data_IF_253935675344
#
_entry.id   IF_253935675344
#
_cell.length_a   1.000
_cell.length_b   1.000
_cell.length_c   1.000
_cell.angle_alpha   90.00
_cell.angle_beta   90.00
_cell.angle_gamma   90.00
#
_symmetry.space_group_name_H-M   'P 1'
#
loop_
_entity.id
_entity.type
_entity.pdbx_description
1 polymer ?
#
# COMPACT_ATOMS: atom_id res chain seq x y z
N UNK A 1 -2.44 -1.79 19.39
CA UNK A 1 -2.94 -0.14 18.47
C UNK A 1 -2.19 0.81 18.21
N UNK A 2 -1.80 1.28 17.52
CA UNK A 2 -1.07 2.52 16.91
C UNK A 2 -2.19 3.99 17.31
N UNK A 3 -1.91 5.20 17.93
CA UNK A 3 -2.62 6.15 17.91
C UNK A 3 -1.94 6.78 17.09
N UNK A 4 -3.31 7.91 16.31
CA UNK A 4 -2.63 8.85 15.66
C UNK A 4 -2.06 9.93 15.78
N UNK A 5 -1.68 10.12 17.10
CA UNK A 5 -1.04 11.26 18.09
C UNK A 5 0.52 10.89 18.44
N UNK A 6 0.44 9.38 18.27
CA UNK A 6 1.90 8.80 18.11
C UNK A 6 2.69 8.70 16.82
N UNK A 7 1.71 8.60 15.71
CA UNK A 7 2.27 8.67 14.63
C UNK A 7 2.38 9.78 14.37
N UNK A 8 1.54 10.93 14.46
CA UNK A 8 2.16 12.50 14.38
C UNK A 8 3.28 12.60 15.15
N UNK A 9 3.49 12.42 16.38
CA UNK A 9 4.89 12.26 17.28
C UNK A 9 5.79 11.89 16.80
N UNK A 10 6.05 10.74 15.98
CA UNK A 10 6.93 9.79 15.25
C UNK A 10 7.43 10.69 14.19
N UNK A 11 6.08 11.16 13.52
CA UNK A 11 6.32 11.69 12.17
C UNK A 11 7.18 13.43 12.84
N UNK A 12 6.55 13.75 13.62
CA UNK A 12 7.36 15.44 13.95
C UNK A 12 8.70 14.94 14.26
N UNK A 13 8.99 13.70 14.71
CA UNK A 13 10.27 13.84 16.04
C UNK A 13 11.28 13.28 14.95
N UNK A 14 11.12 12.41 13.39
CA UNK A 14 11.85 11.52 12.72
C UNK A 14 12.14 10.52 13.10
N UNK A 15 11.20 9.62 14.29
CA UNK A 15 11.71 8.24 15.24
C UNK A 15 10.70 7.42 14.22
N UNK A 16 11.05 5.87 14.41
CA UNK A 16 10.22 4.99 13.77
C UNK A 16 9.11 4.84 15.29
N UNK A 17 8.19 3.97 14.27
CA UNK A 17 6.87 3.65 15.20
C UNK A 17 6.64 2.37 15.53
N UNK A 18 6.68 1.95 17.02
CA UNK A 18 6.43 0.87 17.72
C UNK A 18 4.96 -0.15 17.50
N UNK A 19 4.97 -0.74 16.33
CA UNK A 19 3.73 -1.45 16.24
C UNK A 19 3.58 -2.80 16.84
N UNK A 20 2.57 -2.73 17.63
CA UNK A 20 1.90 -4.18 17.66
C UNK A 20 1.43 -4.79 16.72
N UNK A 21 1.94 -6.36 15.84
CA UNK A 21 1.60 -7.15 14.83
C UNK A 21 0.85 -8.30 14.71
N UNK A 22 -0.11 -8.11 16.65
CA UNK A 22 -0.99 -9.39 16.22
C UNK A 22 -2.07 -8.77 15.34
N UNK A 23 -3.14 -9.53 14.47
CA UNK A 23 -3.99 -9.22 13.59
C UNK A 23 -4.60 -8.96 13.88
N UNK A 24 -5.04 -7.84 14.00
CA UNK A 24 -6.70 -7.75 14.41
C UNK A 24 -7.63 -8.42 13.77
N UNK A 25 -8.41 -8.99 14.61
CA UNK A 25 -9.33 -10.24 14.76
C UNK A 25 -10.54 -9.37 14.71
N UNK A 26 -10.81 -8.14 15.68
CA UNK A 26 -11.33 -7.14 16.11
C UNK A 26 -11.30 -5.51 15.60
N UNK A 27 -12.19 -5.17 14.89
CA UNK A 27 -12.23 -3.50 13.91
C UNK A 27 -12.03 -2.80 15.55
N UNK A 28 -11.53 -1.74 16.00
CA UNK A 28 -11.97 -1.21 17.00
C UNK A 28 -12.77 -0.21 16.69
N UNK A 29 -13.56 0.24 17.35
CA UNK A 29 -15.10 0.51 16.96
C UNK A 29 -15.04 2.38 16.80
N UNK A 30 -13.67 2.61 16.86
CA UNK A 30 -13.47 4.37 16.59
C UNK A 30 -11.68 4.62 16.06
N UNK A 31 -11.99 3.95 14.74
CA UNK A 31 -10.58 3.78 14.13
C UNK A 31 -10.73 5.12 13.12
N UNK A 32 -9.37 6.37 13.08
CA UNK A 32 -9.21 7.19 12.59
C UNK A 32 -9.28 6.81 10.92
N UNK A 33 -8.42 6.52 11.15
CA UNK A 33 -7.83 5.71 9.66
C UNK A 33 -7.22 4.45 9.47
N UNK A 34 -7.87 3.95 8.35
CA UNK A 34 -7.62 1.96 8.11
C UNK A 34 -6.62 2.00 6.71
N UNK A 35 -5.56 1.37 7.15
CA UNK A 35 -4.69 0.76 6.22
C UNK A 35 -5.11 -0.60 5.77
N UNK A 36 -5.72 -0.59 4.49
CA UNK A 36 -6.70 -1.97 3.83
C UNK A 36 -5.35 -2.72 2.70
N UNK A 37 -4.96 -3.90 3.33
CA UNK A 37 -4.58 -5.11 2.87
C UNK A 37 -5.22 -5.32 1.35
N UNK A 38 -4.43 -6.59 0.17
CA UNK A 38 -5.12 -6.77 -0.79
C UNK A 38 -6.41 -7.54 -0.37
N UNK A 39 -7.30 -7.26 -0.97
CA UNK A 39 -8.66 -7.31 -1.03
C UNK A 39 -9.43 -8.72 -1.90
N UNK A 40 -8.56 -8.70 -3.13
CA UNK A 40 -8.90 -9.95 -4.06
C UNK A 40 -10.62 -9.88 -4.12
N UNK A 41 -11.17 -9.20 -4.68
CA UNK A 41 -12.57 -9.31 -5.21
C UNK A 41 -13.96 -9.46 -3.36
N UNK A 42 -13.11 -9.54 -2.20
CA UNK A 42 -13.81 -9.88 -1.03
C UNK A 42 -14.61 -8.43 -0.27
N UNK A 43 -15.95 -8.29 -1.49
CA UNK A 43 -16.09 -7.27 -1.04
C UNK A 43 -17.35 -6.84 -0.14
N UNK A 44 -17.80 -7.89 0.58
CA UNK A 44 -18.67 -7.37 1.50
C UNK A 44 -17.70 -7.48 2.93
N UNK A 45 -16.56 -8.10 3.16
CA UNK A 45 -15.49 -7.44 4.34
C UNK A 45 -15.10 -6.24 3.66
N UNK A 46 -14.44 -5.84 2.47
CA UNK A 46 -13.78 -4.68 2.43
C UNK A 46 -15.15 -3.04 2.85
N UNK A 47 -16.13 -3.35 2.59
CA UNK A 47 -17.06 -2.63 2.63
C UNK A 47 -17.80 -2.32 3.98
N UNK A 48 -17.49 -3.88 4.57
CA UNK A 48 -17.07 -3.69 6.35
C UNK A 48 -16.35 -2.66 7.06
N UNK A 49 -14.68 -3.11 6.65
CA UNK A 49 -13.85 -2.16 6.72
C UNK A 49 -13.59 -0.99 6.79
N UNK A 50 -14.20 -0.36 5.52
CA UNK A 50 -14.75 1.16 5.59
C UNK A 50 -15.61 1.48 6.13
N UNK A 51 -16.47 0.60 6.58
CA UNK A 51 -17.53 1.34 7.16
C UNK A 51 -16.90 1.63 9.05
N UNK A 52 -15.93 0.74 9.15
CA UNK A 52 -15.35 0.76 10.61
C UNK A 52 -14.26 2.08 11.01
N UNK A 53 -13.89 2.75 10.03
CA UNK A 53 -13.08 3.84 9.85
C UNK A 53 -13.72 5.13 9.17
N UNK A 54 -13.34 6.61 9.60
CA UNK A 54 -13.73 7.93 8.98
C UNK A 54 -12.70 7.73 7.88
N UNK A 55 -11.64 7.13 8.25
CA UNK A 55 -10.72 7.74 6.71
C UNK A 55 -10.10 6.30 6.31
N UNK A 56 -9.84 5.60 5.03
CA UNK A 56 -9.26 4.76 4.45
C UNK A 56 -8.10 4.64 3.39
N UNK A 57 -7.09 3.86 3.25
CA UNK A 57 -6.55 3.90 2.33
C UNK A 57 -6.67 2.21 2.17
N UNK A 58 -6.83 1.56 0.57
CA UNK A 58 -6.77 0.59 0.56
C UNK A 58 -5.45 -0.19 -0.36
N UNK A 59 -4.47 -0.71 -0.25
CA UNK A 59 -3.23 -1.05 -0.45
C UNK A 59 -3.02 -1.59 -2.02
N UNK A 60 -3.96 -1.07 -2.74
CA UNK A 60 -3.69 -2.17 -3.93
C UNK A 60 -4.76 -3.74 -4.41
N UNK A 61 -4.80 -4.18 -5.48
CA UNK A 61 -5.18 -5.57 -5.95
C UNK A 61 -6.76 -5.66 -4.86
N UNK A 62 -7.22 -4.64 -5.89
CA UNK A 62 -8.73 -4.70 -4.95
C UNK A 62 -9.68 -5.37 -6.33
N UNK A 63 -9.98 -5.47 -7.36
CA UNK A 63 -10.42 -6.77 -8.14
C UNK A 63 -10.10 -6.01 -9.47
N UNK A 64 -10.02 -6.39 -10.48
CA UNK A 64 -10.34 -5.88 -11.99
C UNK A 64 -11.69 -5.81 -12.45
N UNK A 65 -13.01 -6.49 -11.10
CA UNK A 65 -14.42 -6.55 -11.64
C UNK A 65 -14.92 -5.30 -11.25
N UNK A 66 -15.80 -4.68 -12.75
CA UNK A 66 -16.26 -3.63 -12.73
C UNK A 66 -17.93 -4.28 -11.85
N UNK A 67 -17.94 -5.22 -10.96
CA UNK A 67 -19.33 -4.59 -9.79
C UNK A 67 -17.83 -4.55 -8.92
N UNK A 68 -16.85 -4.92 -8.54
CA UNK A 68 -16.25 -4.20 -7.26
C UNK A 68 -16.47 -2.76 -7.47
N UNK A 69 -16.16 -2.10 -8.32
CA UNK A 69 -15.76 -0.89 -8.45
C UNK A 69 -17.38 0.44 -8.43
N UNK A 70 -18.43 -0.42 -8.27
CA UNK A 70 -19.88 -0.27 -7.96
C UNK A 70 -20.82 0.28 -6.96
N UNK A 71 -19.24 -0.88 -5.67
CA UNK A 71 -18.96 -0.56 -4.43
C UNK A 71 -18.60 1.16 -3.83
N UNK A 72 -17.77 1.22 -4.70
CA UNK A 72 -17.31 2.81 -4.41
C UNK A 72 -18.18 3.67 -4.24
N UNK A 73 -19.43 3.48 -5.26
CA UNK A 73 -20.38 4.99 -5.19
C UNK A 73 -20.86 5.14 -4.10
N UNK A 74 -21.21 4.27 -2.88
CA UNK A 74 -21.74 3.83 -1.39
C UNK A 74 -20.47 5.08 -0.42
N UNK A 75 -19.55 5.25 -0.62
CA UNK A 75 -18.41 5.73 -0.12
C UNK A 75 -18.39 6.99 -0.66
N UNK A 76 -17.82 8.24 0.66
CA UNK A 76 -17.23 8.95 -0.06
C UNK A 76 -15.75 9.30 -0.24
N UNK A 77 -15.02 9.51 -1.64
CA UNK A 77 -14.07 9.39 -1.99
C UNK A 77 -13.02 10.37 -1.72
N UNK A 78 -13.56 11.48 -0.65
CA UNK A 78 -12.40 12.08 0.23
C UNK A 78 -11.83 11.46 0.98
N UNK A 79 -12.43 10.29 1.81
CA UNK A 79 -11.96 9.49 2.87
C UNK A 79 -11.70 8.05 2.59
N UNK A 80 -12.29 7.53 1.40
CA UNK A 80 -12.16 6.12 1.12
C UNK A 80 -11.26 6.10 0.24
N UNK A 81 -9.75 5.71 -0.12
CA UNK A 81 -9.07 5.83 -1.22
C UNK A 81 -8.47 4.55 -1.47
N UNK A 82 -8.27 4.19 -3.03
CA UNK A 82 -6.98 2.84 -2.77
C UNK A 82 -6.18 3.22 -3.72
N UNK A 83 -4.96 2.47 -3.62
CA UNK A 83 -3.80 2.44 -5.28
C UNK A 83 -4.13 1.20 -5.89
N UNK A 84 -3.16 1.06 -7.14
CA UNK A 84 -3.83 0.01 -7.67
C UNK A 84 -2.45 -1.19 -7.40
N UNK A 85 -2.76 -2.18 -7.06
CA UNK A 85 -1.94 -3.42 -7.24
C UNK A 85 -1.38 -4.06 -8.29
N UNK A 86 -0.63 -4.91 -8.42
CA UNK A 86 -0.71 -5.56 -10.29
C UNK A 86 -2.15 -6.24 -10.56
N UNK A 87 -2.71 -6.90 -9.64
CA UNK A 87 -4.18 -7.35 -10.05
C UNK A 87 -5.18 -6.12 -10.44
N UNK A 88 -5.26 -5.11 -10.53
CA UNK A 88 -5.43 -3.92 -10.75
C UNK A 88 -5.29 -3.17 -11.85
N UNK A 89 -5.90 -3.43 -13.41
CA UNK A 89 -5.60 -2.60 -14.60
C UNK A 89 -6.81 -1.74 -15.06
N UNK A 90 -7.60 -1.11 -14.34
CA UNK A 90 -9.21 -0.56 -15.39
C UNK A 90 -8.63 0.78 -15.78
N UNK A 91 -9.40 0.64 -16.76
CA UNK A 91 -9.32 1.63 -17.90
C UNK A 91 -10.23 2.94 -17.45
N UNK A 92 -10.80 2.90 -16.19
CA UNK A 92 -11.71 3.95 -16.00
C UNK A 92 -11.72 3.74 -14.30
N UNK A 93 -10.53 4.67 -13.66
CA UNK A 93 -10.55 4.78 -12.51
C UNK A 93 -11.96 5.45 -12.00
N UNK A 94 -12.10 5.16 -10.33
CA UNK A 94 -13.39 5.81 -9.81
C UNK A 94 -12.31 7.12 -9.54
N UNK A 95 -13.51 7.75 -8.90
CA UNK A 95 -12.84 9.02 -7.71
C UNK A 95 -12.27 8.67 -6.59
N UNK A 96 -12.37 7.16 -5.91
CA UNK A 96 -11.45 7.16 -5.28
C UNK A 96 -10.00 6.11 -5.13
N UNK A 97 -9.67 6.16 -6.28
CA UNK A 97 -8.33 6.26 -6.65
C UNK A 97 -7.56 7.52 -6.75
N UNK A 98 -6.15 6.77 -5.56
CA UNK A 98 -5.48 7.99 -6.21
C UNK A 98 -4.65 8.48 -7.20
N UNK A 99 -4.40 7.32 -7.93
CA UNK A 99 -3.50 8.03 -9.15
C UNK A 99 -2.20 6.92 -9.19
N UNK A 100 -1.60 6.96 -10.18
CA UNK A 100 -0.06 6.04 -10.55
C UNK A 100 0.64 6.24 -8.91
N UNK A 101 0.73 7.91 -8.71
CA UNK A 101 1.51 8.26 -7.69
C UNK A 101 1.63 9.53 -7.14
N UNK A 102 1.91 9.66 -5.84
CA UNK A 102 1.29 11.44 -5.51
C UNK A 102 1.58 11.74 -3.97
N UNK A 103 0.85 12.57 -4.00
CA UNK A 103 0.74 13.02 -2.44
C UNK A 103 -0.94 13.02 -1.97
N UNK A 104 -0.90 12.86 -0.98
CA UNK A 104 -2.30 13.03 0.40
C UNK A 104 -2.44 13.48 1.39
N UNK A 105 -2.76 14.54 1.13
CA UNK A 105 -2.39 15.14 3.22
C UNK A 105 -4.16 14.84 3.91
N UNK A 106 -4.05 14.34 4.34
CA UNK A 106 -5.27 13.75 5.49
C UNK A 106 -4.25 13.99 6.75
N UNK A 107 -5.43 14.39 7.89
CA UNK A 107 -5.37 14.62 9.26
C UNK A 107 -4.72 14.70 9.76
N UNK A 108 -3.61 15.89 8.93
CA UNK A 108 -2.10 16.49 9.27
C UNK A 108 -1.15 15.29 8.93
N UNK A 109 -1.31 14.48 8.51
CA UNK A 109 -0.26 13.49 7.99
C UNK A 109 -0.44 13.86 6.48
N UNK A 110 1.29 13.99 5.54
CA UNK A 110 1.87 14.12 4.16
C UNK A 110 1.84 12.62 3.65
N UNK A 111 1.10 11.84 3.12
CA UNK A 111 0.83 10.62 2.25
C UNK A 111 1.35 10.57 0.95
N UNK A 112 3.07 9.91 0.57
CA UNK A 112 3.39 9.77 -0.49
C UNK A 112 2.74 8.32 -1.07
N UNK A 113 2.28 8.08 -2.16
CA UNK A 113 1.40 6.64 -2.55
C UNK A 113 2.09 6.64 -3.98
N UNK A 114 2.59 5.32 -3.98
CA UNK A 114 2.95 4.60 -5.21
C UNK A 114 2.05 3.24 -5.91
N UNK A 115 1.34 3.29 -6.91
CA UNK A 115 0.78 2.26 -7.38
C UNK A 115 1.86 1.32 -8.12
N UNK A 116 0.94 0.16 -8.13
CA UNK A 116 1.56 -0.94 -9.35
C UNK A 116 2.79 -2.14 -8.31
N UNK A 117 3.00 -2.98 -8.92
CA UNK A 117 4.02 -4.03 -8.61
C UNK A 117 4.14 -5.00 -9.73
N UNK A 118 5.36 -5.51 -9.78
CA UNK A 118 6.00 -6.99 -10.44
C UNK A 118 5.56 -8.24 -9.72
N UNK A 119 4.45 -9.00 -10.63
CA UNK A 119 3.78 -10.21 -9.75
C UNK A 119 4.84 -11.01 -9.31
N UNK A 120 4.50 -11.26 -8.30
CA UNK A 120 5.40 -12.73 -7.48
C UNK A 120 5.19 -13.81 -8.14
N UNK A 121 4.01 -14.09 -8.65
CA UNK A 121 3.55 -15.00 -9.46
C UNK A 121 3.49 -14.94 -11.27
N UNK A 122 4.73 -14.11 -11.17
CA UNK A 122 4.94 -14.21 -12.74
C UNK A 122 5.29 -15.30 -13.91
N UNK A 123 5.89 -15.70 -13.15
CA UNK A 123 6.44 -17.65 -14.01
C UNK A 123 4.84 -18.37 -13.87
N UNK A 124 4.07 -18.43 -13.33
CA UNK A 124 3.18 -19.14 -13.54
C UNK A 124 1.95 -18.54 -14.79
N UNK A 125 1.50 -17.23 -13.99
CA UNK A 125 0.93 -16.33 -14.85
C UNK A 125 1.33 -16.02 -16.45
N UNK A 126 2.42 -15.87 -16.83
CA UNK A 126 3.34 -16.41 -17.99
C UNK A 126 2.38 -17.58 -18.80
N UNK A 127 2.01 -18.61 -18.73
CA UNK A 127 1.40 -19.72 -19.18
C UNK A 127 0.34 -19.83 -18.98
N UNK A 128 -0.51 -18.73 -18.40
CA UNK A 128 -2.43 -18.80 -17.88
C UNK A 128 -2.85 -18.08 -18.90
N UNK A 129 -3.73 -18.57 -20.10
CA UNK A 129 -4.63 -18.15 -20.32
C UNK A 129 -5.91 -17.01 -19.57
N UNK A 130 -6.35 -17.49 -18.59
CA UNK A 130 -7.31 -17.00 -17.51
C UNK A 130 -6.81 -15.66 -17.00
N UNK A 131 -5.59 -15.74 -16.53
CA UNK A 131 -4.93 -15.22 -15.75
C UNK A 131 -3.90 -14.32 -16.12
N UNK A 132 -3.28 -13.47 -17.66
CA UNK A 132 -1.69 -13.22 -17.88
C UNK A 132 -1.45 -12.09 -17.46
N UNK A 133 -0.13 -11.97 -17.32
CA UNK A 133 0.26 -10.82 -17.17
C UNK A 133 0.17 -9.72 -17.84
N UNK A 134 0.23 -8.21 -17.62
CA UNK A 134 -0.37 -7.31 -18.24
C UNK A 134 0.96 -6.20 -17.74
N UNK A 135 1.17 -5.62 -18.94
CA UNK A 135 2.73 -4.74 -19.35
C UNK A 135 2.09 -3.77 -17.79
N UNK A 136 0.88 -2.90 -17.84
CA UNK A 136 0.52 -1.89 -16.61
C UNK A 136 0.38 -2.49 -15.44
N UNK A 137 1.25 -3.61 -15.13
CA UNK A 137 1.66 -4.21 -13.77
C UNK A 137 2.73 -3.32 -12.65
N UNK A 138 3.11 -3.08 -13.56
CA UNK A 138 4.26 -1.84 -13.08
C UNK A 138 3.80 -0.70 -13.79
N UNK A 139 4.55 0.62 -12.98
CA UNK A 139 4.54 1.56 -13.60
C UNK A 139 5.96 2.05 -14.82
N UNK A 140 5.53 2.85 -15.61
CA UNK A 140 6.74 2.67 -16.90
C UNK A 140 7.61 3.37 -16.03
N UNK A 141 8.98 3.66 -17.12
CA UNK A 141 10.47 4.17 -15.88
C UNK A 141 10.46 5.49 -16.07
N UNK A 142 9.50 6.43 -16.69
CA UNK A 142 9.23 7.54 -17.06
C UNK A 142 8.52 7.87 -15.75
N UNK A 143 7.19 7.54 -15.24
CA UNK A 143 6.36 7.65 -14.64
C UNK A 143 7.32 7.22 -12.75
N UNK A 144 7.40 6.00 -12.86
CA UNK A 144 8.45 5.83 -11.55
C UNK A 144 9.82 6.81 -11.43
N UNK A 145 10.28 7.61 -12.59
CA UNK A 145 11.47 8.68 -12.36
C UNK A 145 10.49 10.12 -11.49
N UNK A 146 9.56 10.30 -12.16
CA UNK A 146 8.29 11.00 -11.90
C UNK A 146 8.32 11.06 -10.25
N UNK A 147 7.85 10.01 -9.79
CA UNK A 147 7.20 9.58 -8.63
C UNK A 147 8.68 9.77 -7.58
N UNK A 148 9.69 9.62 -8.24
CA UNK A 148 10.57 9.23 -7.21
C UNK A 148 11.08 11.06 -7.04
N UNK A 149 11.45 11.61 -8.08
CA UNK A 149 11.16 13.48 -8.26
C UNK A 149 10.18 14.10 -7.04
N UNK A 150 9.27 13.57 -7.24
CA UNK A 150 8.11 14.31 -6.34
C UNK A 150 8.01 14.23 -4.91
N UNK A 151 8.50 12.32 -4.21
CA UNK A 151 8.49 12.04 -3.17
C UNK A 151 9.62 12.49 -2.94
N UNK A 152 10.93 12.72 -3.21
CA UNK A 152 12.04 13.45 -2.93
C UNK A 152 11.85 14.82 -2.75
N UNK A 153 11.07 16.05 -3.73
CA UNK A 153 10.82 16.73 -3.42
C UNK A 153 9.80 17.19 -2.05
N UNK A 154 9.22 16.13 -1.65
CA UNK A 154 8.08 16.72 -0.82
C UNK A 154 8.46 15.91 0.72
N UNK A 155 9.32 14.87 0.45
CA UNK A 155 9.79 14.38 1.83
C UNK A 155 8.64 13.75 2.51
N UNK A 156 7.48 12.88 2.44
CA UNK A 156 6.37 12.45 2.67
C UNK A 156 6.54 11.46 4.11
N UNK A 157 6.12 12.11 5.28
CA UNK A 157 6.43 11.02 6.66
C UNK A 157 5.87 9.74 6.64
N UNK A 158 4.95 9.40 5.90
CA UNK A 158 4.45 8.20 6.03
C UNK A 158 4.08 7.86 3.72
N UNK A 159 4.07 6.78 3.62
CA UNK A 159 4.39 6.14 2.23
C UNK A 159 3.83 4.79 2.11
N UNK A 160 2.86 5.08 1.38
CA UNK A 160 1.90 3.86 1.28
C UNK A 160 2.31 3.12 -0.51
N UNK A 161 2.36 2.03 -0.92
CA UNK A 161 2.68 1.15 -1.91
C UNK A 161 2.08 -0.09 -1.99
N UNK A 162 1.57 -0.64 -2.66
CA UNK A 162 1.63 -1.99 -3.20
C UNK A 162 2.60 -2.89 -2.91
N UNK A 163 3.51 -2.73 -3.63
CA UNK A 163 4.98 -3.23 -3.39
C UNK A 163 5.84 -2.98 -2.53
N UNK A 164 7.01 -3.22 -1.98
CA UNK A 164 8.38 -2.78 -1.32
C UNK A 164 9.35 -2.75 -2.00
N UNK A 165 10.37 -1.75 -1.32
CA UNK A 165 11.90 -1.76 -1.76
C UNK A 165 12.25 -3.21 -1.18
N UNK A 166 13.13 -3.75 -2.50
CA UNK A 166 13.92 -5.34 -2.48
C UNK A 166 14.99 -4.99 -0.90
N UNK A 167 15.37 -3.74 -0.58
CA UNK A 167 16.32 -3.72 0.34
C UNK A 167 15.93 -4.52 1.76
N UNK A 168 14.30 -4.48 1.73
CA UNK A 168 13.71 -4.91 2.96
C UNK A 168 13.65 -6.66 2.83
N UNK A 169 13.85 -7.32 1.60
CA UNK A 169 13.46 -8.43 1.37
C UNK A 169 13.69 -9.75 2.57
N UNK A 170 14.86 -9.52 3.56
CA UNK A 170 15.36 -10.34 4.02
C UNK A 170 14.29 -10.34 5.02
N UNK A 171 13.26 -9.21 5.90
CA UNK A 171 12.44 -9.20 6.80
C UNK A 171 10.86 -9.93 5.90
N UNK A 172 11.09 -10.03 4.99
CA UNK A 172 9.74 -10.39 4.62
C UNK A 172 10.20 -12.59 4.04
N UNK A 173 9.41 -13.27 4.43
CA UNK A 173 9.03 -14.84 4.02
C UNK A 173 8.50 -14.33 2.47
N UNK A 174 9.84 -14.66 1.86
CA UNK A 174 9.55 -14.67 0.26
C UNK A 174 9.39 -16.10 0.05
N UNK A 175 8.07 -16.43 -1.19
CA UNK A 175 8.17 -17.71 -1.91
C UNK A 175 9.61 -17.43 -2.75
N UNK A 176 10.40 -19.02 -2.96
CA UNK A 176 11.47 -19.35 -3.75
C UNK A 176 11.44 -19.21 -4.94
N UNK A 177 10.36 -18.63 -5.52
CA UNK A 177 9.92 -18.38 -6.69
C UNK A 177 9.30 -16.77 -7.77
N UNK A 178 10.35 -15.86 -6.38
CA UNK A 178 9.98 -14.22 -6.51
C UNK A 178 11.43 -14.22 -6.84
N UNK A 179 11.78 -13.08 -7.92
CA UNK A 179 13.35 -12.98 -8.08
C UNK A 179 12.62 -11.46 -8.45
N UNK A 180 13.35 -10.42 -6.73
CA UNK A 180 13.18 -9.39 -7.30
C UNK A 180 13.85 -8.74 -7.90
N UNK A 181 15.38 -9.26 -8.49
CA UNK A 181 16.12 -8.21 -9.58
C UNK A 181 15.26 -7.66 -10.53
N UNK A 182 14.17 -8.08 -10.83
CA UNK A 182 13.80 -7.91 -12.32
C UNK A 182 12.15 -6.55 -12.13
N UNK A 183 12.08 -6.68 -10.93
CA UNK A 183 10.60 -4.99 -10.64
C UNK A 183 11.69 -4.16 -10.76
N UNK A 184 11.03 -3.14 -11.73
CA UNK A 184 11.36 -2.04 -11.96
C UNK A 184 11.17 -1.27 -10.97
N UNK A 185 9.41 -1.20 -10.22
CA UNK A 185 8.83 -1.01 -9.08
C UNK A 185 9.84 -0.91 -7.86
N UNK A 186 10.48 -2.30 -7.27
CA UNK A 186 10.97 -2.20 -6.24
C UNK A 186 12.13 -1.34 -6.66
N UNK A 187 13.30 -1.48 -7.61
CA UNK A 187 14.48 -0.42 -7.76
C UNK A 187 14.22 0.67 -7.56
N UNK A 188 13.22 1.04 -7.91
CA UNK A 188 12.53 2.77 -7.57
C UNK A 188 11.90 2.73 -5.89
N UNK A 189 11.40 2.15 -5.61
CA UNK A 189 11.23 1.96 -4.34
C UNK A 189 12.46 1.71 -3.13
N UNK A 190 13.66 1.34 -3.97
CA UNK A 190 14.86 1.49 -3.06
C UNK A 190 15.05 2.52 -3.05
N UNK A 191 15.64 3.39 -4.35
CA UNK A 191 15.93 4.49 -4.15
C UNK A 191 15.28 5.46 -3.68
N UNK A 192 13.73 5.43 -3.20
CA UNK A 192 13.04 6.43 -2.38
C UNK A 192 13.26 6.43 -1.29
N UNK A 193 13.45 4.82 -0.91
CA UNK A 193 13.98 4.66 0.53
C UNK A 193 15.28 5.55 1.06
N UNK A 194 16.46 5.16 0.02
CA UNK A 194 17.94 5.82 0.16
C UNK A 194 17.47 7.49 0.07
N UNK A 195 16.81 8.01 -0.58
CA UNK A 195 16.64 9.75 -0.71
C UNK A 195 15.51 10.08 0.51
N UNK A 196 15.04 9.37 0.70
CA UNK A 196 13.48 9.86 2.12
C UNK A 196 13.42 8.58 3.00
N UNK A 197 13.25 9.33 4.21
CA UNK A 197 13.09 8.17 5.61
C UNK A 197 11.73 9.16 6.02
N UNK A 198 10.67 8.09 5.62
CA UNK A 198 9.38 8.30 6.18
C UNK A 198 9.45 7.50 7.41
N UNK A 199 8.72 7.69 8.58
CA UNK A 199 8.58 7.50 9.91
C UNK A 199 7.55 6.26 9.76
N UNK A 200 7.03 5.97 8.88
CA UNK A 200 5.99 4.69 8.83
C UNK A 200 6.33 4.30 6.83
N UNK A 201 6.21 2.78 6.58
CA UNK A 201 5.94 2.75 5.43
C UNK A 201 4.81 1.56 5.25
N UNK A 202 3.90 1.32 4.31
CA UNK A 202 2.57 0.49 4.73
C UNK A 202 2.75 0.09 3.72
N UNK A 203 2.41 -1.30 3.17
CA UNK A 203 2.24 -1.70 2.08
C UNK A 203 1.84 -3.24 1.98
N UNK A 204 1.04 -4.07 0.44
CA UNK A 204 0.63 -4.87 0.63
C UNK A 204 1.19 -6.31 0.41
N UNK A 205 0.57 -6.68 -1.06
CA UNK A 205 1.30 -7.83 -2.21
C UNK A 205 1.47 -9.30 -1.53
N UNK A 206 2.62 -9.23 -0.60
CA UNK A 206 3.30 -10.31 -0.35
C UNK A 206 3.08 -11.01 0.36
N UNK A 207 0.79 -10.46 1.10
CA UNK A 207 -0.03 -11.47 1.88
C UNK A 207 0.83 -12.39 3.15
N UNK A 208 1.01 -11.17 3.80
CA UNK A 208 2.21 -11.38 5.47
C UNK A 208 1.58 -10.29 6.25
N UNK A 209 1.59 -10.50 7.58
CA UNK A 209 1.27 -9.49 8.48
C UNK A 209 2.13 -9.48 9.74
N UNK A 210 3.52 -8.55 8.84
CA UNK A 210 4.35 -8.53 9.48
C UNK A 210 4.65 -6.56 9.80
N UNK A 211 5.55 -6.50 10.89
CA UNK A 211 6.03 -5.09 10.46
C UNK A 211 7.62 -5.10 11.54
N UNK A 212 8.13 -4.27 11.21
CA UNK A 212 9.94 -3.87 11.93
C UNK A 212 10.20 -3.13 11.42
N UNK A 213 11.47 -2.28 12.68
CA UNK A 213 12.01 -1.22 12.13
C UNK A 213 13.24 -1.50 11.55
N UNK A 214 13.59 -0.54 10.46
CA UNK A 214 14.77 -0.39 9.36
C UNK A 214 15.49 0.66 9.60
N UNK A 215 17.19 0.22 9.93
CA UNK A 215 18.01 1.21 9.91
C UNK A 215 17.64 2.36 10.98
N UNK A 216 16.89 1.77 12.17
CA UNK A 216 16.44 2.83 13.47
C UNK A 216 15.47 4.18 12.89
N UNK A 217 14.97 4.13 11.68
CA UNK A 217 14.67 5.24 10.95
C UNK A 217 12.78 4.71 10.55
N UNK A 218 12.83 4.14 9.65
CA UNK A 218 11.56 3.51 8.91
C UNK A 218 10.67 2.13 9.66
N UNK A 219 9.59 2.65 10.09
CA UNK A 219 8.82 1.44 10.24
C UNK A 219 8.18 0.56 8.95
N UNK A 220 8.38 -0.29 8.79
CA UNK A 220 7.89 -0.94 7.56
C UNK A 220 6.64 -1.70 8.19
N UNK A 221 5.53 -1.73 7.29
CA UNK A 221 4.23 -2.82 7.97
C UNK A 221 3.93 -2.75 6.44
N UNK A 222 4.13 -4.55 6.27
CA UNK A 222 3.23 -5.93 5.56
C UNK A 222 1.42 -5.62 6.40
N UNK A 223 0.44 -5.26 5.48
CA UNK A 223 -0.53 -6.02 5.71
C UNK A 223 -1.33 -6.82 4.87
N UNK A 224 -1.49 -8.01 5.17
CA UNK A 224 -1.87 -9.16 4.82
C UNK A 224 -3.51 -8.85 4.27
N UNK A 225 -3.78 -10.21 3.23
CA UNK A 225 -4.88 -10.35 2.33
C UNK A 225 -5.88 -10.14 3.53
N UNK A 226 -7.11 -8.94 3.05
CA UNK A 226 -8.29 -9.06 4.06
C UNK A 226 -7.96 -8.85 5.34
N UNK A 227 -6.81 -7.79 5.61
CA UNK A 227 -6.29 -7.63 7.14
C UNK A 227 -6.39 -5.75 6.89
N UNK A 228 -6.51 -5.44 8.41
CA UNK A 228 -6.23 -3.92 8.29
C UNK A 228 -5.26 -3.39 9.73
N UNK A 229 -4.17 -2.40 9.22
CA UNK A 229 -3.50 -1.51 10.12
C UNK A 229 -4.56 -0.35 10.58
N UNK A 230 -5.00 -0.69 11.97
CA UNK A 230 -5.90 0.28 12.46
C UNK A 230 -5.32 1.46 12.68
N UNK A 231 -5.68 2.74 12.67
CA UNK A 231 -4.83 3.95 13.51
C UNK A 231 -5.98 4.39 14.17
N UNK A 232 -5.78 4.34 15.74
CA UNK A 232 -7.00 5.13 16.43
C UNK A 232 -6.63 6.85 16.89
#
# INVERSE_FOLDING_TARGET
MLKLDQLLEAVNNKKPLNIDTNPYTTVPTECRLNFIGDVHGAKSWYKKMCNTSKISIQLGDVNNSPKMYKFFEDLDPNNHKYIHGNHDWLESPTPHYLGEYGIWNIEGLKIGFISGAYSIDAKRRACSHTDPIHENEELSYSTLIKALELIKEEQPNVIVSHSAPSLIYDNLVLLSTYDPIRSRTNAMLDQILDDCSPSLWVFGHYHQNINFVYQNRTTFACVDKNNILPMI
#
